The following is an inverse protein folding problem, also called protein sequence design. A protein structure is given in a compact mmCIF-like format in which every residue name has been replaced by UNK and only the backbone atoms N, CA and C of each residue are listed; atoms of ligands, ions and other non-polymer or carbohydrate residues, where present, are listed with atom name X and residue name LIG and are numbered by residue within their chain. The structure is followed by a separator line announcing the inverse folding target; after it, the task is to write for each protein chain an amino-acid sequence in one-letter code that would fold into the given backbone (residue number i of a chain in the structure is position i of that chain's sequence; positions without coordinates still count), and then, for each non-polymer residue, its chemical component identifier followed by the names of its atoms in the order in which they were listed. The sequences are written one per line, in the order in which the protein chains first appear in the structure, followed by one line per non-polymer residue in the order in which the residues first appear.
data_IF_829442088467
#
_entry.id   IF_829442088467
#
_cell.length_a   1.000
_cell.length_b   1.000
_cell.length_c   1.000
_cell.angle_alpha   90.00
_cell.angle_beta   90.00
_cell.angle_gamma   90.00
#
_symmetry.space_group_name_H-M   'P 1'
#
loop_
_entity.id
_entity.type
_entity.pdbx_description
1 polymer ?
#
# COMPACT_ATOMS: atom_id res chain seq x y z
N UNK A 1 6.71 -51.70 -7.60
CA UNK A 1 7.65 -50.38 -7.82
C UNK A 1 7.01 -49.36 -8.87
N UNK A 2 6.03 -48.43 -8.74
CA UNK A 2 6.29 -46.93 -8.49
C UNK A 2 6.35 -46.04 -7.60
N UNK A 3 7.66 -44.94 -7.35
CA UNK A 3 7.23 -43.93 -6.53
C UNK A 3 6.98 -42.66 -7.02
N UNK A 4 5.28 -42.75 -6.34
CA UNK A 4 5.23 -40.83 -6.75
C UNK A 4 6.04 -40.18 -5.96
N UNK A 5 6.52 -39.39 -7.07
CA UNK A 5 7.59 -38.43 -6.43
C UNK A 5 6.56 -36.88 -6.68
N UNK A 6 5.57 -36.94 -5.59
CA UNK A 6 5.17 -35.66 -5.55
C UNK A 6 6.08 -34.34 -5.67
N UNK A 7 6.63 -33.63 -6.78
CA UNK A 7 6.82 -32.56 -6.76
C UNK A 7 6.31 -31.59 -6.23
N UNK A 8 6.44 -31.10 -4.35
CA UNK A 8 5.66 -29.99 -3.89
C UNK A 8 6.17 -28.82 -4.65
N UNK A 9 5.83 -28.34 -6.04
CA UNK A 9 6.42 -26.99 -6.05
C UNK A 9 6.14 -26.00 -5.43
N UNK A 10 6.52 -25.68 -3.72
CA UNK A 10 6.57 -24.78 -3.22
C UNK A 10 6.91 -23.27 -4.03
N UNK A 11 6.31 -22.83 -4.44
CA UNK A 11 6.69 -21.58 -5.05
C UNK A 11 8.09 -20.95 -4.07
N UNK A 12 8.87 -20.06 -4.72
CA UNK A 12 10.09 -19.22 -3.97
C UNK A 12 8.99 -18.06 -3.18
N UNK A 13 9.45 -17.98 -1.89
CA UNK A 13 8.90 -16.72 -1.23
C UNK A 13 8.73 -15.85 -2.36
N UNK A 14 7.88 -14.94 -2.11
CA UNK A 14 7.41 -13.48 -2.94
C UNK A 14 8.37 -12.25 -3.19
N UNK A 15 9.09 -12.35 -1.55
CA UNK A 15 10.11 -11.62 -1.24
C UNK A 15 11.79 -11.83 -1.47
N UNK A 16 11.94 -13.40 -1.95
CA UNK A 16 13.26 -14.38 -1.72
C UNK A 16 14.51 -12.82 -2.43
N UNK A 17 15.08 -12.24 -1.72
CA UNK A 17 16.23 -11.77 -1.89
C UNK A 17 15.96 -10.20 -1.94
N UNK A 18 14.76 -9.45 -1.95
CA UNK A 18 14.51 -8.34 -1.78
C UNK A 18 14.84 -7.68 -0.51
N UNK A 19 15.25 -6.33 -0.26
CA UNK A 19 15.63 -5.73 0.70
C UNK A 19 15.08 -4.64 1.19
N UNK A 20 13.90 -4.76 1.91
CA UNK A 20 12.78 -4.30 2.59
C UNK A 20 13.19 -2.64 3.03
N UNK A 21 12.61 -1.54 3.03
CA UNK A 21 12.51 -0.33 3.79
C UNK A 21 10.95 0.25 3.98
N UNK A 22 10.51 0.79 4.65
CA UNK A 22 9.74 1.33 4.97
C UNK A 22 9.32 3.24 5.32
N UNK A 23 8.68 3.75 4.78
CA UNK A 23 8.76 5.37 4.90
C UNK A 23 7.47 6.04 5.32
N UNK A 24 7.31 6.69 6.04
CA UNK A 24 5.86 7.54 6.48
C UNK A 24 5.31 6.57 7.54
N UNK A 25 3.72 6.63 7.49
CA UNK A 25 3.20 5.70 8.72
C UNK A 25 2.48 4.70 7.97
N UNK A 26 2.59 3.47 7.52
CA UNK A 26 1.61 2.41 7.40
C UNK A 26 -0.13 2.41 8.21
N UNK A 27 -0.78 2.25 6.86
CA UNK A 27 -2.11 2.49 7.69
C UNK A 27 -2.55 1.38 7.55
N UNK A 28 -2.16 0.29 7.41
CA UNK A 28 -2.15 -1.41 7.87
C UNK A 28 -2.10 -1.99 9.06
N UNK A 29 -0.54 -1.12 9.24
CA UNK A 29 -0.08 -2.00 10.16
C UNK A 29 1.22 -0.94 10.72
N UNK A 30 2.12 -1.77 11.70
CA UNK A 30 3.10 -1.07 12.20
C UNK A 30 4.74 -1.21 11.19
N UNK A 31 5.76 -0.45 11.33
CA UNK A 31 6.60 -0.63 10.64
C UNK A 31 7.29 -2.00 10.95
N UNK A 32 6.85 -2.87 12.52
CA UNK A 32 7.52 -4.06 12.95
C UNK A 32 6.52 -4.97 12.67
N UNK A 33 5.31 -5.06 12.50
CA UNK A 33 4.52 -6.14 12.11
C UNK A 33 4.82 -6.17 10.43
N UNK A 34 5.24 -5.15 9.91
CA UNK A 34 5.45 -5.72 8.32
C UNK A 34 6.72 -5.82 7.96
N UNK A 35 8.41 -5.21 8.94
CA UNK A 35 9.01 -6.13 8.99
C UNK A 35 9.17 -7.63 9.31
N UNK A 36 8.09 -8.29 10.12
CA UNK A 36 8.00 -9.77 9.95
C UNK A 36 7.27 -10.48 9.07
N UNK A 37 6.27 -9.78 8.51
CA UNK A 37 5.94 -9.90 6.93
C UNK A 37 7.11 -10.41 5.97
N UNK A 38 7.73 -9.34 5.44
CA UNK A 38 8.84 -9.40 4.89
C UNK A 38 9.77 -10.69 5.15
N UNK A 39 10.38 -11.07 6.10
CA UNK A 39 10.83 -12.21 6.89
C UNK A 39 10.01 -13.28 6.41
N UNK A 40 8.99 -12.92 6.92
CA UNK A 40 8.10 -14.47 6.52
C UNK A 40 7.97 -14.91 4.77
N UNK A 41 8.06 -13.91 3.97
CA UNK A 41 8.18 -14.04 2.88
C UNK A 41 9.49 -13.52 1.82
N UNK A 42 10.66 -14.39 2.71
CA UNK A 42 11.74 -14.60 2.36
C UNK A 42 12.61 -13.06 2.03
N UNK A 43 12.47 -12.10 2.26
CA UNK A 43 13.13 -10.58 2.42
C UNK A 43 13.88 -10.23 4.10
N UNK A 44 14.70 -9.41 3.70
CA UNK A 44 15.22 -8.88 4.69
C UNK A 44 14.40 -7.43 4.90
N UNK A 45 13.80 -7.01 5.81
CA UNK A 45 13.95 -5.50 6.22
C UNK A 45 14.39 -4.73 6.94
N UNK A 46 14.79 -3.38 6.61
CA UNK A 46 15.92 -2.27 7.30
C UNK A 46 15.13 -0.69 7.61
N UNK A 47 15.85 -0.65 8.41
CA UNK A 47 14.64 0.54 8.68
C UNK A 47 15.80 1.80 8.29
N UNK A 48 16.86 1.70 7.48
CA UNK A 48 17.58 2.53 6.92
C UNK A 48 17.54 2.39 5.71
N UNK A 49 17.99 2.82 4.87
CA UNK A 49 17.19 3.28 3.11
C UNK A 49 19.30 3.29 3.01
N UNK A 50 19.68 2.03 2.13
CA UNK A 50 20.91 1.76 1.68
C UNK A 50 20.98 1.83 0.39
N UNK A 51 22.16 1.86 -0.22
CA UNK A 51 21.94 1.59 -1.80
C UNK A 51 22.23 -0.02 -1.89
N UNK A 52 22.05 -0.96 -0.95
CA UNK A 52 21.65 -2.44 -1.08
C UNK A 52 19.64 -2.31 -0.97
N UNK A 53 19.25 -1.51 -0.77
CA UNK A 53 17.17 -1.40 -0.64
C UNK A 53 17.14 -1.34 -1.58
N UNK A 54 16.41 -2.99 -2.36
CA UNK A 54 15.57 -2.81 -3.60
C UNK A 54 14.40 -2.53 -3.71
N UNK A 55 14.09 -2.21 -2.48
CA UNK A 55 12.55 -1.86 -2.38
C UNK A 55 12.15 -1.18 -1.18
N UNK A 56 11.55 0.17 -1.45
CA UNK A 56 10.96 0.78 -0.76
C UNK A 56 9.77 1.23 -0.81
N UNK A 57 9.03 1.09 0.62
CA UNK A 57 7.73 1.08 0.39
C UNK A 57 7.15 2.88 1.66
N UNK A 58 5.99 2.85 0.84
CA UNK A 58 5.64 4.53 1.12
C UNK A 58 4.15 4.13 2.12
N UNK A 59 4.23 4.10 3.21
CA UNK A 59 2.82 4.53 3.85
C UNK A 59 1.83 5.29 3.90
N UNK A 60 0.46 4.72 3.60
CA UNK A 60 -0.17 5.51 3.28
C UNK A 60 -1.21 6.25 4.25
N UNK A 61 -0.86 6.17 5.66
CA UNK A 61 -1.26 6.79 6.60
C UNK A 61 -0.99 8.15 6.88
N UNK A 62 -1.77 9.45 5.86
CA UNK A 62 -1.16 10.65 5.95
C UNK A 62 -0.31 10.38 4.86
N UNK A 63 -0.38 11.85 4.19
CA UNK A 63 0.74 11.67 2.70
C UNK A 63 2.31 11.71 3.54
N UNK A 64 3.21 10.99 3.15
CA UNK A 64 4.53 11.65 3.64
C UNK A 64 5.23 12.93 3.60
N UNK A 65 4.68 13.82 4.02
CA UNK A 65 4.74 15.32 4.24
C UNK A 65 5.77 15.81 5.49
N UNK A 66 7.07 16.81 5.64
CA UNK A 66 7.01 17.49 6.60
C UNK A 66 6.04 18.67 6.76
N UNK A 67 6.02 18.78 8.27
CA UNK A 67 4.90 19.86 8.51
C UNK A 67 4.96 21.15 7.51
N UNK A 68 6.26 21.25 6.90
CA UNK A 68 5.85 22.30 5.35
C UNK A 68 5.10 22.06 4.26
N UNK A 69 4.48 20.53 4.35
CA UNK A 69 4.02 20.33 3.41
C UNK A 69 4.95 19.81 2.28
N UNK A 70 6.51 18.96 2.36
CA UNK A 70 6.90 18.73 1.40
C UNK A 70 7.40 17.40 1.72
N UNK A 71 7.76 16.60 0.08
CA UNK A 71 8.21 15.33 0.21
C UNK A 71 8.53 14.57 1.53
N UNK A 72 8.63 13.71 2.21
CA UNK A 72 9.69 13.60 3.11
C UNK A 72 11.44 13.27 2.88
N UNK A 73 12.20 14.21 3.46
CA UNK A 73 14.11 13.35 2.64
C UNK A 73 13.99 11.72 2.28
N UNK A 74 13.50 10.92 3.06
CA UNK A 74 13.85 9.61 2.24
C UNK A 74 12.70 9.24 1.00
N UNK A 75 11.37 9.75 1.20
CA UNK A 75 10.56 9.85 -0.37
C UNK A 75 11.78 10.96 -1.23
N UNK A 76 12.34 11.77 -1.25
CA UNK A 76 13.42 12.80 -2.04
C UNK A 76 14.59 12.01 -2.54
N UNK A 77 15.08 10.84 -1.30
CA UNK A 77 16.54 10.63 -1.70
C UNK A 77 16.50 9.44 -2.84
N UNK A 78 15.31 8.61 -2.15
CA UNK A 78 14.80 7.44 -3.32
C UNK A 78 14.64 7.93 -4.58
N UNK A 79 13.57 8.91 -4.63
CA UNK A 79 13.63 9.13 -5.86
C UNK A 79 14.76 9.50 -6.84
N UNK A 80 15.71 10.77 -5.95
CA UNK A 80 17.09 10.73 -6.66
C UNK A 80 17.73 9.69 -6.84
N UNK A 81 17.75 8.43 -6.13
CA UNK A 81 18.12 7.19 -6.33
C UNK A 81 18.05 7.00 -7.84
N UNK A 82 16.53 7.35 -7.81
CA UNK A 82 16.09 6.25 -9.35
C UNK A 82 16.37 6.88 -10.58
N UNK A 83 16.55 8.13 -10.30
CA UNK A 83 17.19 9.18 -11.15
C UNK A 83 18.75 9.41 -11.53
N UNK A 84 19.10 8.55 -10.89
CA UNK A 84 20.30 8.34 -11.01
C UNK A 84 20.63 6.59 -11.70
N UNK A 85 19.99 5.92 -11.95
CA UNK A 85 19.78 4.70 -12.38
C UNK A 85 19.99 3.78 -11.28
N UNK A 86 19.70 3.73 -9.87
CA UNK A 86 19.77 2.74 -8.98
C UNK A 86 18.49 1.86 -9.45
N UNK A 87 18.56 0.28 -8.94
CA UNK A 87 17.15 -0.56 -9.05
C UNK A 87 16.70 -0.86 -8.12
N UNK A 88 16.49 0.02 -7.44
CA UNK A 88 15.22 0.88 -6.10
C UNK A 88 13.97 0.93 -6.45
N UNK A 89 12.84 -0.11 -6.04
CA UNK A 89 11.57 -0.27 -6.70
C UNK A 89 11.03 0.47 -5.53
N UNK A 90 9.91 1.75 -5.62
CA UNK A 90 9.17 2.63 -4.88
C UNK A 90 7.65 2.10 -5.17
N UNK A 91 7.28 1.28 -3.82
CA UNK A 91 5.74 0.49 -4.16
C UNK A 91 5.27 1.55 -3.01
N UNK A 92 3.77 1.97 -3.44
CA UNK A 92 3.01 2.08 -2.51
C UNK A 92 2.68 0.91 -1.34
N UNK A 93 2.34 1.32 -0.33
CA UNK A 93 1.76 0.22 1.06
C UNK A 93 0.50 -0.78 -0.10
N UNK A 94 -0.54 0.14 -0.49
CA UNK A 94 -1.30 -0.65 -0.78
C UNK A 94 -0.71 -1.89 -1.80
N UNK A 95 -0.31 -1.43 -3.14
CA UNK A 95 0.95 -2.31 -3.98
C UNK A 95 1.76 -3.32 -2.97
N UNK A 96 2.33 -3.09 -2.19
CA UNK A 96 3.49 -3.85 -0.78
C UNK A 96 2.18 -4.87 -0.96
N UNK A 97 1.19 -4.72 0.02
CA UNK A 97 0.24 -5.55 0.53
C UNK A 97 -0.25 -6.72 -0.61
N UNK A 98 -0.36 -6.00 -1.61
CA UNK A 98 -1.33 -6.93 -2.37
C UNK A 98 -0.11 -8.02 -3.00
N UNK A 99 0.96 -7.45 -3.62
CA UNK A 99 2.42 -8.23 -3.62
C UNK A 99 2.30 -9.38 -2.87
N UNK A 100 2.26 -9.01 -1.71
CA UNK A 100 2.22 -10.17 -0.24
C UNK A 100 0.85 -11.03 -0.44
N UNK A 101 0.00 -10.44 -0.79
CA UNK A 101 -1.40 -11.20 -1.32
C UNK A 101 -1.32 -12.40 -2.65
N UNK A 102 -0.76 -11.95 -3.73
CA UNK A 102 -0.24 -11.87 -5.18
C UNK A 102 -0.30 -13.20 -5.16
N UNK A 103 -0.25 -14.59 -4.48
CA UNK A 103 -0.21 -16.07 -4.33
C UNK A 103 -2.23 -16.16 -4.77
N UNK A 104 -3.06 -15.02 -4.46
CA UNK A 104 -4.59 -15.07 -4.86
C UNK A 104 -5.53 -14.49 -5.29
N UNK A 105 -5.05 -13.59 -6.20
CA UNK A 105 -6.32 -12.81 -6.85
C UNK A 105 -6.17 -12.62 -8.33
N UNK A 106 -6.16 -13.91 -9.03
CA UNK A 106 -7.09 -14.00 -10.49
C UNK A 106 -8.84 -13.83 -10.18
N UNK A 107 -8.47 -12.61 -10.60
CA UNK A 107 -10.39 -12.17 -11.13
C UNK A 107 -10.57 -10.89 -11.59
N UNK A 108 -10.83 -10.18 -13.23
CA UNK A 108 -10.46 -9.07 -13.46
C UNK A 108 -11.44 -8.43 -13.68
N UNK A 109 -12.86 -8.43 -12.46
CA UNK A 109 -14.28 -7.51 -12.41
C UNK A 109 -14.26 -6.85 -11.14
N UNK A 110 -13.33 -7.27 -9.95
CA UNK A 110 -13.62 -6.75 -8.95
C UNK A 110 -12.38 -5.50 -8.47
N UNK A 111 -12.08 -4.67 -9.36
CA UNK A 111 -10.72 -3.74 -8.84
C UNK A 111 -11.11 -3.24 -7.04
N UNK A 112 -10.29 -3.44 -6.52
CA UNK A 112 -10.65 -3.04 -4.72
C UNK A 112 -9.89 -1.63 -5.04
N UNK A 113 -10.58 -0.93 -4.25
CA UNK A 113 -9.82 0.89 -4.24
C UNK A 113 -9.29 0.61 -2.40
N UNK A 114 -7.80 1.27 -2.13
CA UNK A 114 -8.04 1.81 -0.93
C UNK A 114 -8.16 3.44 -0.81
N UNK A 115 -7.95 3.73 0.86
CA UNK A 115 -8.29 4.66 1.01
C UNK A 115 -7.39 5.93 0.19
N UNK A 116 -6.29 5.64 -0.22
CA UNK A 116 -5.12 6.62 -0.83
C UNK A 116 -4.89 6.34 -2.10
N UNK A 117 -5.68 5.25 -3.17
CA UNK A 117 -6.79 5.31 -4.32
C UNK A 117 -7.69 6.35 -4.44
N UNK A 118 -8.51 5.92 -3.73
CA UNK A 118 -9.91 6.73 -3.31
C UNK A 118 -9.18 8.88 -3.26
N UNK A 119 -9.02 8.59 -2.50
CA UNK A 119 -7.56 9.99 -2.06
C UNK A 119 -7.40 10.88 -3.49
N UNK A 120 -6.51 10.18 -4.31
CA UNK A 120 -6.02 10.38 -5.67
C UNK A 120 -6.76 10.73 -6.96
N UNK A 121 -8.30 9.61 -6.94
CA UNK A 121 -9.18 9.62 -7.47
C UNK A 121 -10.31 10.41 -7.43
N UNK A 122 -10.45 11.36 -6.11
CA UNK A 122 -11.47 12.36 -6.14
C UNK A 122 -10.85 13.36 -5.14
N UNK A 123 -9.51 14.13 -5.45
CA UNK A 123 -8.75 15.07 -4.83
C UNK A 123 -9.17 15.43 -3.69
N UNK A 124 -9.63 14.34 -2.57
CA UNK A 124 -9.85 14.55 -1.38
C UNK A 124 -8.79 13.47 -0.29
N UNK A 125 -8.40 14.14 0.99
CA UNK A 125 -7.29 13.77 1.67
C UNK A 125 -7.99 12.36 2.23
N UNK A 126 -7.11 11.77 2.59
CA UNK A 126 -7.26 10.00 3.15
C UNK A 126 -8.18 10.31 4.34
N UNK A 127 -7.95 11.31 5.05
CA UNK A 127 -8.40 11.52 6.37
C UNK A 127 -9.65 11.98 6.02
N UNK A 128 -10.50 12.48 4.93
CA UNK A 128 -11.94 12.88 4.67
C UNK A 128 -12.25 11.13 4.31
N UNK A 129 -11.76 10.27 3.16
CA UNK A 129 -12.21 8.81 3.11
C UNK A 129 -12.07 8.39 4.15
N UNK A 130 -11.10 8.03 5.71
CA UNK A 130 -11.55 7.43 6.78
C UNK A 130 -12.30 7.28 7.31
N UNK A 131 -12.82 8.90 7.38
CA UNK A 131 -14.11 9.67 8.39
C UNK A 131 -15.35 9.16 7.57
N UNK A 132 -15.75 8.91 6.28
CA UNK A 132 -16.46 8.81 5.71
C UNK A 132 -16.62 7.34 5.96
N UNK A 133 -15.77 6.42 6.28
CA UNK A 133 -15.56 4.84 6.31
C UNK A 133 -16.03 4.59 7.56
N UNK A 134 -15.25 5.27 8.39
CA UNK A 134 -15.56 5.30 10.34
C UNK A 134 -17.15 5.84 10.23
N UNK A 135 -17.43 6.59 9.67
CA UNK A 135 -19.30 6.70 9.97
C UNK A 135 -20.04 5.91 9.21
N UNK A 136 -19.44 4.84 8.15
CA UNK A 136 -20.27 4.40 7.70
C UNK A 136 -20.76 4.71 6.48
N UNK A 137 -20.46 5.83 5.87
CA UNK A 137 -21.28 6.76 4.30
C UNK A 137 -20.49 6.34 3.44
N UNK A 138 -19.06 5.38 3.40
CA UNK A 138 -18.31 4.48 2.65
C UNK A 138 -18.31 3.19 3.36
N UNK A 139 -18.59 1.74 2.44
CA UNK A 139 -18.07 0.58 3.79
C UNK A 139 -17.27 -0.12 2.47
N UNK A 140 -16.20 -0.88 3.43
CA UNK A 140 -15.05 -1.67 2.99
C UNK A 140 -15.41 -3.37 2.78
N UNK A 141 -15.68 -4.01 1.40
CA UNK A 141 -15.95 -4.88 1.10
C UNK A 141 -14.53 -6.15 1.54
N UNK A 142 -13.59 -5.38 1.66
CA UNK A 142 -12.57 -6.53 2.05
C UNK A 142 -11.79 -5.53 2.92
N UNK A 143 -10.45 -6.28 4.09
CA UNK A 143 -9.79 -5.62 4.78
C UNK A 143 -8.23 -6.47 4.88
N UNK A 144 -7.69 -5.98 3.94
CA UNK A 144 -6.33 -7.24 4.00
C UNK A 144 -5.23 -6.34 5.45
N UNK A 145 -5.03 -7.06 6.20
CA UNK A 145 -4.79 -6.56 7.36
C UNK A 145 -5.60 -5.75 8.30
N UNK A 146 -5.59 -4.07 8.15
CA UNK A 146 -5.86 -3.06 8.83
C UNK A 146 -6.40 -2.15 7.87
N UNK A 147 -5.83 -2.38 6.52
CA UNK A 147 -6.45 -1.24 5.38
C UNK A 147 -7.20 -2.00 4.43
N UNK A 148 -8.24 -1.16 4.88
CA UNK A 148 -9.65 -1.09 4.04
C UNK A 148 -9.79 -1.27 2.33
N UNK A 149 -10.69 -1.95 1.71
CA UNK A 149 -10.68 -2.08 0.05
C UNK A 149 -12.11 -1.77 -0.09
N UNK A 150 -12.35 -0.86 -1.13
CA UNK A 150 -13.80 -0.64 -1.48
C UNK A 150 -13.69 -0.61 -3.10
N UNK A 151 -15.65 -1.44 -3.40
CA UNK A 151 -15.25 -1.80 -4.12
C UNK A 151 -15.79 -0.52 -5.16
N UNK A 152 -16.08 -0.78 -7.03
CA UNK A 152 -16.71 0.40 -7.54
C UNK A 152 -17.89 1.26 -7.02
N UNK A 153 -18.97 0.29 -6.40
CA UNK A 153 -19.99 0.85 -5.35
C UNK A 153 -19.66 2.19 -5.09
N UNK A 154 -19.09 1.49 -3.85
CA UNK A 154 -18.45 2.58 -2.92
C UNK A 154 -17.72 3.74 -3.20
N UNK A 155 -17.27 3.75 -4.49
CA UNK A 155 -16.10 4.56 -5.13
C UNK A 155 -17.24 5.93 -5.43
N UNK A 156 -17.97 5.30 -6.05
CA UNK A 156 -19.77 6.02 -6.58
C UNK A 156 -20.13 6.74 -5.74
N UNK A 157 -20.02 6.28 -4.86
CA UNK A 157 -20.57 6.85 -3.31
C UNK A 157 -19.64 8.17 -2.95
N UNK A 158 -18.41 7.43 -2.82
CA UNK A 158 -17.23 8.61 -2.09
C UNK A 158 -17.37 9.42 -3.46
N UNK A 159 -17.24 9.49 -4.86
CA UNK A 159 -17.70 10.74 -5.48
C UNK A 159 -18.46 11.35 -5.23
N UNK A 160 -20.05 10.95 -4.88
CA UNK A 160 -21.05 11.87 -5.01
C UNK A 160 -20.36 13.02 -3.33
N UNK A 161 -19.95 12.24 -2.63
CA UNK A 161 -19.62 13.19 -0.85
C UNK A 161 -18.78 13.96 -1.25
N UNK A 162 -17.39 13.76 -2.15
CA UNK A 162 -17.01 14.49 -2.54
C UNK A 162 -17.55 15.99 -3.50
N UNK A 163 -18.17 15.39 -4.39
CA UNK A 163 -18.75 16.90 -4.80
C UNK A 163 -19.35 17.34 -4.21
N UNK A 164 -20.66 16.43 -3.13
CA UNK A 164 -21.03 17.46 -2.31
C UNK A 164 -20.20 18.37 -1.15
N UNK A 165 -19.23 17.88 -1.28
CA UNK A 165 -18.22 19.06 -0.14
C UNK A 165 -17.49 19.96 -0.67
N UNK A 166 -17.86 19.86 -2.43
CA UNK A 166 -16.68 20.54 -3.40
C UNK A 166 -17.98 21.97 -3.49
N UNK A 167 -19.12 21.16 -3.77
CA UNK A 167 -20.21 22.47 -4.08
C UNK A 167 -20.48 23.21 -2.74
N UNK A 168 -20.02 23.17 -1.75
CA UNK A 168 -20.53 23.79 -0.63
C UNK A 168 -21.54 23.28 0.62
N UNK A 169 -20.94 22.65 1.38
CA UNK A 169 -21.81 22.96 2.92
C UNK A 169 -20.65 23.44 3.89
N UNK A 170 -20.78 24.87 4.36
CA UNK A 170 -20.00 25.46 5.02
C UNK A 170 -19.75 24.88 6.34
N UNK A 171 -18.07 24.75 6.55
CA UNK A 171 -18.35 23.65 8.11
C UNK A 171 -19.28 24.42 9.00
#
# INVERSE_FOLDING_TARGET
MPRKVGHNLQSSPCLQGERVSFTGTLASMTHAAAADLVAQNGGEASEHVSRQTTMLVIGEEGWPLEDSGQPSVKLQHALRWQEAGAELQIVNESDFLALLDLTEHRDEVHRLYTPAMLSSLLGVSTHVIRSWARKGLIRSVKQVHRLPYFDFREVSSARRLSELLQSGIPR
#
